data_IF_429273917615
#
_entry.id   IF_429273917615
#
_cell.length_a   1.000
_cell.length_b   1.000
_cell.length_c   1.000
_cell.angle_alpha   90.00
_cell.angle_beta   90.00
_cell.angle_gamma   90.00
#
_symmetry.space_group_name_H-M   'P 1'
#
loop_
_entity.id
_entity.type
_entity.pdbx_description
1 polymer ?
#
# COMPACT_ATOMS: atom_id res chain seq x y z
N UNK A 1 12.25 45.90 49.68
CA UNK A 1 11.75 45.01 48.96
C UNK A 1 10.69 45.25 48.21
N UNK A 2 10.79 45.71 47.40
CA UNK A 2 9.78 46.76 46.09
C UNK A 2 8.96 45.67 45.31
N UNK A 3 7.68 45.79 45.90
CA UNK A 3 6.35 45.04 45.16
C UNK A 3 6.70 45.41 43.69
N UNK A 4 7.40 45.76 42.81
CA UNK A 4 7.31 45.56 41.12
C UNK A 4 8.18 44.79 40.63
N UNK A 5 8.80 44.33 41.73
CA UNK A 5 9.67 42.74 40.69
C UNK A 5 8.95 41.50 40.96
N UNK A 6 7.86 41.29 42.44
CA UNK A 6 7.22 40.54 41.82
C UNK A 6 6.20 40.46 41.17
N UNK A 7 5.26 42.34 40.50
CA UNK A 7 4.38 42.30 39.66
C UNK A 7 5.30 41.99 38.88
N UNK A 8 5.73 42.20 38.54
CA UNK A 8 6.70 42.29 36.60
C UNK A 8 7.18 40.58 36.59
N UNK A 9 7.48 40.17 37.03
CA UNK A 9 7.60 38.94 37.58
C UNK A 9 6.48 38.06 36.57
N UNK A 10 4.87 38.49 37.89
CA UNK A 10 3.82 37.57 37.30
C UNK A 10 3.51 38.46 35.87
N UNK A 11 3.53 39.53 35.64
CA UNK A 11 2.96 39.81 34.07
C UNK A 11 3.78 39.10 33.09
N UNK A 12 5.50 38.67 33.30
CA UNK A 12 6.03 38.26 32.70
C UNK A 12 5.78 36.73 32.23
N UNK A 13 5.21 35.80 33.56
CA UNK A 13 4.82 34.51 33.34
C UNK A 13 3.02 34.53 33.08
N UNK A 14 2.72 35.45 32.74
CA UNK A 14 1.26 35.47 32.36
C UNK A 14 1.50 35.59 30.99
N UNK A 15 2.09 36.32 30.65
CA UNK A 15 2.63 36.73 29.09
C UNK A 15 3.15 35.44 28.74
N UNK A 16 4.15 34.79 29.06
CA UNK A 16 4.42 33.52 28.76
C UNK A 16 3.43 32.53 28.73
N UNK A 17 2.55 32.49 29.48
CA UNK A 17 1.68 31.57 29.34
C UNK A 17 0.60 31.60 28.44
N UNK A 18 0.12 33.20 28.08
CA UNK A 18 -0.87 32.81 27.14
C UNK A 18 0.21 32.52 25.56
N UNK A 19 1.14 33.40 25.44
CA UNK A 19 2.01 32.67 24.15
C UNK A 19 2.20 31.25 24.04
N UNK A 20 2.39 30.91 25.36
CA UNK A 20 2.48 29.06 24.89
C UNK A 20 1.41 28.45 24.75
N UNK A 21 0.01 28.81 25.11
CA UNK A 21 -1.14 28.17 24.93
C UNK A 21 -1.57 28.75 23.41
N UNK A 22 -0.94 29.76 23.22
CA UNK A 22 -1.82 30.42 21.26
C UNK A 22 -0.82 29.51 20.88
N UNK A 23 1.01 29.08 21.12
CA UNK A 23 1.65 28.59 20.34
C UNK A 23 0.82 26.86 20.07
N UNK A 24 0.81 26.52 21.08
CA UNK A 24 -0.30 25.22 21.06
C UNK A 24 -1.21 24.89 20.88
N UNK A 25 -2.12 25.96 20.54
CA UNK A 25 -3.62 25.73 19.52
C UNK A 25 -3.34 26.18 18.10
N UNK A 26 -2.28 26.39 17.56
CA UNK A 26 -1.52 26.87 16.46
C UNK A 26 -1.04 25.93 15.60
N UNK A 27 -0.08 25.07 16.71
CA UNK A 27 0.46 23.91 16.50
C UNK A 27 -0.35 22.42 16.27
N UNK A 28 -2.11 22.55 17.16
CA UNK A 28 -2.70 21.05 16.99
C UNK A 28 -3.52 21.95 15.32
N UNK A 29 -3.85 22.85 15.10
CA UNK A 29 -4.21 23.11 13.51
C UNK A 29 -3.70 22.56 12.36
N UNK A 30 -1.75 23.52 13.06
CA UNK A 30 -1.21 23.03 11.78
C UNK A 30 -0.74 21.23 11.54
N UNK A 31 -0.61 20.47 12.71
CA UNK A 31 -1.14 19.04 12.79
C UNK A 31 -2.52 18.51 12.20
N UNK A 32 -3.16 19.10 12.19
CA UNK A 32 -4.46 18.30 11.99
C UNK A 32 -4.63 18.83 10.15
N UNK A 33 -4.21 19.90 10.30
CA UNK A 33 -4.26 19.81 8.67
C UNK A 33 -3.50 19.19 7.79
N UNK A 34 -1.74 18.92 8.11
CA UNK A 34 -1.24 17.92 8.11
C UNK A 34 -1.85 16.64 7.10
N UNK A 35 -2.40 16.10 8.38
CA UNK A 35 -3.01 14.88 8.70
C UNK A 35 -3.85 14.73 7.81
N UNK A 36 -5.14 15.89 7.31
CA UNK A 36 -6.03 15.67 6.54
C UNK A 36 -5.49 15.65 4.94
N UNK A 37 -4.63 16.39 5.03
CA UNK A 37 -3.76 16.28 3.24
C UNK A 37 -3.61 15.04 2.71
N UNK A 38 -2.64 14.18 4.09
CA UNK A 38 -2.42 13.10 3.80
C UNK A 38 -3.47 12.13 3.55
N UNK A 39 -4.94 12.46 4.44
CA UNK A 39 -5.92 11.18 4.13
C UNK A 39 -6.72 11.51 2.52
N UNK A 40 -6.31 12.48 2.43
CA UNK A 40 -6.86 13.09 0.94
C UNK A 40 -6.10 12.14 -0.14
N UNK A 41 -5.03 12.13 -0.02
CA UNK A 41 -3.95 11.85 -0.79
C UNK A 41 -4.05 10.05 -0.95
N UNK A 42 -4.14 9.35 0.32
CA UNK A 42 -4.36 8.14 0.62
C UNK A 42 -5.76 7.52 -0.13
N UNK A 43 -7.07 8.25 0.34
CA UNK A 43 -8.15 8.50 -0.74
C UNK A 43 -7.90 8.24 -1.85
N UNK A 44 -7.14 9.70 -2.72
CA UNK A 44 -6.83 9.65 -4.15
C UNK A 44 -6.36 8.29 -4.73
N UNK A 45 -5.46 7.94 -4.05
CA UNK A 45 -4.40 6.50 -4.23
C UNK A 45 -5.33 5.55 -4.48
N UNK A 46 -6.37 5.14 -3.53
CA UNK A 46 -7.35 3.80 -3.32
C UNK A 46 -8.13 4.12 -3.80
N UNK A 47 -9.02 5.12 -4.38
CA UNK A 47 -10.07 5.58 -5.67
C UNK A 47 -9.31 5.23 -6.84
N UNK A 48 -8.34 5.33 -6.68
CA UNK A 48 -7.03 5.34 -8.36
C UNK A 48 -7.57 3.76 -8.55
N UNK A 49 -6.86 3.13 -7.26
CA UNK A 49 -5.97 1.88 -7.38
C UNK A 49 -7.86 0.73 -7.72
N UNK A 50 -8.68 0.98 -6.96
CA UNK A 50 -10.06 0.49 -7.23
C UNK A 50 -10.53 1.09 -8.77
N UNK A 51 -10.75 2.04 -8.85
CA UNK A 51 -10.98 2.49 -10.67
C UNK A 51 -10.15 1.19 -11.41
N UNK A 52 -9.20 1.15 -11.40
CA UNK A 52 -7.66 0.41 -12.33
C UNK A 52 -8.42 -1.10 -11.77
N UNK A 53 -8.69 -1.32 -10.75
CA UNK A 53 -9.46 -2.69 -10.67
C UNK A 53 -10.66 -3.04 -11.62
N UNK A 54 -11.56 -2.31 -11.09
CA UNK A 54 -12.85 -2.38 -11.93
C UNK A 54 -12.94 -2.22 -13.58
N UNK A 55 -12.17 -1.47 -13.97
CA UNK A 55 -12.04 -0.79 -15.60
C UNK A 55 -11.26 -2.27 -15.67
N UNK A 56 -10.12 -2.79 -15.52
CA UNK A 56 -9.44 -4.03 -15.99
C UNK A 56 -10.42 -5.63 -15.64
N UNK A 57 -10.60 -5.59 -14.68
CA UNK A 57 -12.03 -6.24 -14.31
C UNK A 57 -13.15 -6.11 -15.49
N UNK A 58 -13.96 -5.44 -15.97
CA UNK A 58 -15.13 -5.31 -16.75
C UNK A 58 -14.46 -5.46 -18.34
N UNK A 59 -12.79 -5.01 -18.51
CA UNK A 59 -12.83 -5.61 -20.02
C UNK A 59 -12.13 -7.12 -19.87
N UNK A 60 -12.38 -7.70 -18.72
CA UNK A 60 -12.13 -9.11 -18.86
C UNK A 60 -13.54 -10.06 -18.81
N UNK A 61 -14.60 -9.29 -18.21
CA UNK A 61 -16.03 -10.06 -18.02
C UNK A 61 -16.60 -9.60 -19.36
N UNK A 62 -16.28 -8.37 -20.04
CA UNK A 62 -16.74 -7.78 -21.79
C UNK A 62 -16.06 -9.51 -22.62
N UNK A 63 -15.18 -9.51 -22.49
CA UNK A 63 -14.26 -11.17 -23.51
C UNK A 63 -15.23 -12.08 -23.17
N UNK A 64 -16.06 -11.67 -21.60
CA UNK A 64 -16.70 -13.50 -21.73
C UNK A 64 -18.03 -13.48 -22.24
N UNK A 65 -18.62 -12.29 -22.88
CA UNK A 65 -19.97 -11.97 -23.60
C UNK A 65 -21.04 -12.28 -22.62
N UNK A 66 -20.80 -11.85 -21.20
CA UNK A 66 -21.81 -11.83 -20.21
C UNK A 66 -21.83 -9.61 -19.94
N UNK A 67 -22.87 -9.71 -20.24
CA UNK A 67 -23.36 -8.07 -20.02
C UNK A 67 -23.89 -7.73 -18.26
N UNK A 68 -22.38 -7.28 -17.82
CA UNK A 68 -22.49 -6.78 -16.74
C UNK A 68 -22.71 -5.35 -16.88
N UNK A 69 -23.50 -5.15 -15.82
CA UNK A 69 -23.48 -3.54 -15.81
C UNK A 69 -22.29 -2.88 -15.06
N UNK A 70 -21.56 -1.91 -15.49
CA UNK A 70 -20.22 -1.10 -14.79
C UNK A 70 -20.97 -1.15 -13.25
N UNK A 71 -21.84 -0.35 -12.77
CA UNK A 71 -22.28 -0.03 -11.51
C UNK A 71 -22.43 -1.03 -10.65
N UNK A 72 -22.69 -2.55 -11.05
CA UNK A 72 -23.11 -3.45 -10.38
C UNK A 72 -21.53 -4.35 -9.66
N UNK A 73 -20.83 -3.98 -11.12
CA UNK A 73 -19.15 -4.73 -10.89
C UNK A 73 -18.51 -3.53 -9.94
N UNK A 74 -18.73 -2.06 -10.17
CA UNK A 74 -18.30 -0.96 -9.21
C UNK A 74 -18.22 -1.47 -7.66
N UNK A 75 -20.03 -1.66 -7.71
CA UNK A 75 -20.11 -2.03 -6.29
C UNK A 75 -19.56 -3.26 -5.70
N UNK A 76 -19.33 -4.34 -6.35
CA UNK A 76 -18.97 -5.67 -5.65
C UNK A 76 -17.57 -5.87 -6.01
N UNK A 77 -16.34 -4.91 -6.90
CA UNK A 77 -15.05 -4.36 -6.27
C UNK A 77 -14.75 -3.78 -5.56
N UNK A 78 -16.29 -2.93 -4.56
CA UNK A 78 -15.81 -2.07 -3.85
C UNK A 78 -15.66 -3.35 -2.41
N UNK A 79 -16.91 -3.90 -2.59
CA UNK A 79 -17.44 -4.68 -1.50
C UNK A 79 -16.18 -5.99 -1.10
N UNK A 80 -15.32 -6.10 -2.32
CA UNK A 80 -14.09 -6.91 -2.21
C UNK A 80 -13.26 -6.33 -1.86
N UNK A 81 -12.93 -4.90 -1.48
CA UNK A 81 -11.70 -3.81 -1.30
C UNK A 81 -12.19 -3.92 0.36
N UNK A 82 -13.50 -3.65 1.03
CA UNK A 82 -13.86 -3.41 2.00
C UNK A 82 -13.74 -4.78 2.57
N UNK A 83 -13.88 -5.67 2.51
CA UNK A 83 -13.96 -6.68 3.07
C UNK A 83 -12.09 -6.96 3.85
N UNK A 84 -12.48 -7.07 4.86
CA UNK A 84 -11.19 -6.77 6.04
C UNK A 84 -10.79 -8.18 6.93
N UNK A 85 -9.95 -9.11 6.24
CA UNK A 85 -9.56 -10.15 6.94
C UNK A 85 -8.87 -10.27 8.39
N UNK A 86 -9.95 -10.13 9.28
CA UNK A 86 -9.24 -9.93 10.93
C UNK A 86 -8.27 -11.43 11.37
N UNK A 87 -6.80 -10.94 11.25
CA UNK A 87 -6.13 -12.18 11.24
C UNK A 87 -6.49 -12.27 13.42
N UNK A 88 -7.01 -13.62 13.40
CA UNK A 88 -7.41 -14.44 14.79
C UNK A 88 -6.51 -13.56 16.26
N UNK A 89 -7.41 -12.64 16.90
CA UNK A 89 -6.36 -12.76 17.93
C UNK A 89 -5.99 -13.26 19.05
N UNK A 90 -5.62 -14.72 18.70
CA UNK A 90 -5.09 -16.03 20.15
C UNK A 90 -3.48 -15.71 19.19
N UNK A 91 -2.63 -15.63 20.56
CA UNK A 91 -0.94 -15.56 20.54
C UNK A 91 -0.57 -17.75 20.40
N UNK A 92 -0.07 -18.33 19.78
CA UNK A 92 0.53 -19.26 19.68
C UNK A 92 1.95 -18.80 18.81
N UNK A 93 3.10 -19.02 19.33
CA UNK A 93 4.38 -17.96 19.03
C UNK A 93 4.83 -19.20 17.86
N UNK A 94 4.78 -20.17 17.81
CA UNK A 94 5.40 -21.56 16.87
C UNK A 94 4.79 -22.56 15.77
N UNK A 95 3.63 -21.34 15.65
CA UNK A 95 2.58 -22.15 14.55
C UNK A 95 1.94 -20.60 13.49
N UNK A 96 2.69 -19.54 14.01
CA UNK A 96 2.33 -18.50 13.13
C UNK A 96 2.38 -18.27 11.83
N UNK A 97 3.87 -18.22 11.43
CA UNK A 97 3.99 -17.73 9.96
C UNK A 97 3.12 -19.04 9.00
N UNK A 98 3.15 -20.34 9.19
CA UNK A 98 2.54 -20.99 8.74
C UNK A 98 0.75 -21.32 8.86
N UNK A 99 0.30 -20.68 9.79
CA UNK A 99 -1.36 -20.59 10.14
C UNK A 99 -1.36 -19.33 9.51
N UNK A 100 -0.54 -18.09 9.03
CA UNK A 100 -0.87 -16.73 8.71
C UNK A 100 -1.00 -16.93 7.24
N UNK A 101 0.56 -17.26 6.70
CA UNK A 101 0.52 -17.94 4.80
C UNK A 101 -0.96 -18.90 4.45
N UNK A 102 -1.11 -20.19 5.73
CA UNK A 102 -2.50 -20.23 4.91
C UNK A 102 -3.42 -20.05 5.01
N UNK A 103 -3.67 -18.94 6.04
CA UNK A 103 -4.44 -17.85 5.75
C UNK A 103 -4.99 -16.51 4.24
N UNK A 104 -3.69 -16.32 4.43
CA UNK A 104 -3.51 -15.20 2.61
C UNK A 104 -3.67 -16.13 1.68
N UNK A 105 -3.30 -17.32 1.74
CA UNK A 105 -3.19 -17.89 0.54
C UNK A 105 -4.76 -18.80 0.45
N UNK A 106 -5.15 -19.17 1.55
CA UNK A 106 -6.69 -19.47 1.03
C UNK A 106 -7.75 -18.58 0.72
N UNK A 107 -7.12 -17.09 1.19
CA UNK A 107 -8.04 -15.79 0.68
C UNK A 107 -7.75 -15.31 -0.43
N UNK A 108 -6.38 -15.41 -1.27
CA UNK A 108 -5.63 -15.08 -2.62
C UNK A 108 -6.80 -16.35 -3.17
N UNK A 109 -6.73 -17.40 -3.23
CA UNK A 109 -7.62 -18.57 -3.44
C UNK A 109 -8.79 -18.12 -4.16
N UNK A 110 -10.04 -17.99 -2.44
CA UNK A 110 -11.11 -17.95 -2.88
C UNK A 110 -11.31 -16.18 -4.04
N UNK A 111 -10.52 -15.37 -3.59
CA UNK A 111 -10.51 -14.10 -4.46
C UNK A 111 -10.12 -14.61 -5.95
N UNK A 112 -9.40 -15.41 -6.43
CA UNK A 112 -9.31 -15.75 -7.53
C UNK A 112 -10.55 -16.52 -8.20
N UNK A 113 -10.94 -17.15 -7.28
CA UNK A 113 -12.32 -18.19 -7.76
C UNK A 113 -13.62 -17.00 -7.91
N UNK A 114 -13.71 -15.74 -7.52
CA UNK A 114 -14.70 -15.15 -7.51
C UNK A 114 -14.39 -14.43 -8.72
N UNK A 115 -13.06 -14.48 -8.74
CA UNK A 115 -13.03 -13.02 -9.96
C UNK A 115 -13.02 -13.99 -11.58
N UNK A 116 -12.82 -15.72 -11.66
CA UNK A 116 -13.21 -16.66 -12.61
C UNK A 116 -14.79 -16.96 -12.90
N UNK A 117 -15.32 -16.79 -11.52
CA UNK A 117 -16.84 -17.34 -11.47
C UNK A 117 -17.89 -16.08 -12.29
N UNK A 118 -16.98 -14.75 -12.18
CA UNK A 118 -17.55 -13.67 -12.89
C UNK A 118 -17.10 -13.35 -14.24
N UNK A 119 -16.12 -14.24 -14.36
CA UNK A 119 -15.37 -14.41 -15.94
C UNK A 119 -14.72 -15.52 -16.36
N UNK A 120 -15.65 -16.60 -16.65
CA UNK A 120 -15.25 -17.93 -16.74
C UNK A 120 -14.19 -17.95 -18.13
N UNK A 121 -14.23 -17.07 -19.08
CA UNK A 121 -13.10 -17.19 -20.31
C UNK A 121 -11.86 -16.11 -20.03
N UNK A 122 -11.78 -15.72 -18.67
CA UNK A 122 -10.46 -14.99 -18.21
C UNK A 122 -8.87 -16.15 -18.46
N UNK A 123 -8.56 -15.36 -19.04
CA UNK A 123 -6.94 -16.33 -19.32
C UNK A 123 -6.54 -16.39 -17.75
N UNK A 124 -5.46 -17.66 -16.85
CA UNK A 124 -5.00 -17.52 -15.72
C UNK A 124 -4.08 -16.21 -15.34
N UNK A 125 -3.32 -15.55 -16.67
CA UNK A 125 -2.77 -14.16 -16.13
C UNK A 125 -3.41 -13.07 -16.23
N UNK A 126 -5.00 -12.82 -16.99
CA UNK A 126 -5.60 -12.09 -16.47
C UNK A 126 -6.71 -11.78 -15.35
N UNK A 127 -7.12 -12.91 -14.61
CA UNK A 127 -7.37 -13.32 -13.51
C UNK A 127 -6.24 -13.13 -12.83
N UNK A 128 -4.91 -13.42 -12.36
CA UNK A 128 -4.44 -12.69 -11.28
C UNK A 128 -4.31 -11.30 -11.64
N UNK A 129 -4.42 -10.41 -12.77
CA UNK A 129 -3.79 -8.88 -12.67
C UNK A 129 -5.07 -8.67 -12.40
N UNK A 130 -6.07 -8.86 -12.44
CA UNK A 130 -7.45 -8.45 -11.75
C UNK A 130 -7.44 -8.84 -10.04
N UNK A 131 -7.04 -10.04 -9.35
CA UNK A 131 -7.54 -10.42 -8.26
C UNK A 131 -5.71 -9.28 -7.23
N UNK A 132 -4.70 -8.80 -8.04
CA UNK A 132 -3.43 -8.40 -7.70
C UNK A 132 -4.11 -6.93 -7.36
N UNK A 133 -5.02 -6.61 -8.55
CA UNK A 133 -5.32 -4.95 -8.34
C UNK A 133 -6.08 -4.91 -7.37
N UNK A 134 -7.17 -6.14 -7.34
CA UNK A 134 -8.40 -5.74 -5.68
C UNK A 134 -7.32 -5.82 -4.50
N UNK A 135 -6.00 -6.69 -4.65
CA UNK A 135 -5.35 -6.78 -3.30
C UNK A 135 -4.67 -5.56 -2.93
N UNK A 136 -4.51 -4.90 -3.95
CA UNK A 136 -3.62 -3.57 -3.88
C UNK A 136 -4.32 -2.37 -3.32
N UNK A 137 -5.90 -2.24 -4.12
CA UNK A 137 -6.93 -1.63 -3.43
C UNK A 137 -6.97 -1.95 -2.04
N UNK A 138 -7.16 -3.10 -1.79
CA UNK A 138 -7.40 -3.59 -0.11
C UNK A 138 -6.27 -3.13 0.80
N UNK A 139 -5.03 -3.04 0.48
CA UNK A 139 -3.99 -2.49 1.19
C UNK A 139 -4.21 -0.95 0.98
N UNK A 140 -4.26 -0.22 -0.05
CA UNK A 140 -4.40 1.04 0.27
C UNK A 140 -5.74 1.25 1.15
N UNK A 141 -6.59 0.75 1.31
CA UNK A 141 -8.23 1.27 1.98
C UNK A 141 -8.21 0.81 3.23
N UNK A 142 -6.83 -0.46 3.44
CA UNK A 142 -6.50 -0.51 5.20
C UNK A 142 -5.86 0.51 5.53
N UNK A 143 -4.68 1.04 4.83
CA UNK A 143 -3.51 2.00 5.25
C UNK A 143 -5.02 3.44 5.54
N UNK A 144 -5.79 3.72 4.47
CA UNK A 144 -6.98 4.91 4.44
C UNK A 144 -7.79 4.48 6.15
N UNK A 145 -8.13 3.48 6.30
CA UNK A 145 -9.25 3.44 7.58
C UNK A 145 -7.84 3.19 8.32
N UNK A 146 -7.00 2.59 8.34
CA UNK A 146 -6.10 2.39 9.80
C UNK A 146 -6.03 4.41 9.97
N UNK A 147 -5.35 5.20 9.19
CA UNK A 147 -5.38 6.64 9.56
C UNK A 147 -6.29 7.21 9.78
N UNK A 148 -7.32 7.03 9.11
CA UNK A 148 -8.33 7.48 9.82
C UNK A 148 -8.92 7.62 11.72
N UNK A 149 -9.17 6.35 11.71
CA UNK A 149 -9.10 6.21 12.42
C UNK A 149 -8.89 6.13 13.58
N UNK A 150 -7.13 6.41 13.65
CA UNK A 150 -6.23 6.89 14.75
C UNK A 150 -6.48 8.42 14.71
N UNK A 151 -6.36 9.40 13.65
CA UNK A 151 -6.79 10.58 13.53
C UNK A 151 -7.88 10.73 14.18
N UNK A 152 -9.14 10.35 14.14
CA UNK A 152 -10.42 10.41 14.48
C UNK A 152 -10.50 10.23 16.17
N UNK A 153 -9.69 9.05 16.33
CA UNK A 153 -9.45 8.81 17.68
C UNK A 153 -8.89 10.06 18.75
N UNK A 154 -7.44 10.39 17.94
CA UNK A 154 -7.19 11.45 18.60
C UNK A 154 -7.61 12.82 18.87
N UNK A 155 -8.50 13.31 17.65
CA UNK A 155 -9.16 13.66 17.89
C UNK A 155 -10.85 13.78 19.11
N UNK A 156 -10.96 12.61 18.82
CA UNK A 156 -12.21 12.61 20.27
C UNK A 156 -11.79 12.36 21.31
N UNK A 157 -10.39 12.18 22.01
CA UNK A 157 -9.77 12.07 23.05
C UNK A 157 -9.09 13.63 23.44
N UNK A 158 -9.39 14.60 21.90
CA UNK A 158 -8.66 16.05 21.86
C UNK A 158 -6.87 15.86 22.38
N UNK A 159 -5.84 14.37 22.05
CA UNK A 159 -5.15 14.06 22.45
C UNK A 159 -3.81 14.90 21.37
N UNK A 160 -3.36 15.77 21.94
CA UNK A 160 -2.35 16.69 21.17
C UNK A 160 -0.74 15.38 21.17
N UNK A 161 -0.85 14.63 21.61
CA UNK A 161 0.22 13.65 21.61
C UNK A 161 -0.09 12.85 20.83
N UNK A 162 -1.05 12.20 20.23
CA UNK A 162 -1.79 11.20 19.31
C UNK A 162 -1.83 11.66 17.92
N UNK A 163 -2.11 12.83 17.94
CA UNK A 163 -1.77 13.93 16.69
C UNK A 163 -0.33 13.69 16.54
N UNK A 164 0.72 14.25 17.45
CA UNK A 164 2.31 14.62 16.99
C UNK A 164 2.82 12.73 16.81
N UNK A 165 2.56 11.97 17.32
CA UNK A 165 2.41 10.47 16.69
C UNK A 165 2.20 10.16 15.59
N UNK A 166 0.81 10.37 15.35
CA UNK A 166 0.45 9.93 13.79
C UNK A 166 1.34 10.69 12.80
N UNK A 167 1.07 12.12 12.79
CA UNK A 167 1.78 13.03 12.10
C UNK A 167 3.28 12.58 11.51
N UNK A 168 4.21 11.75 12.96
CA UNK A 168 5.62 11.67 12.63
C UNK A 168 5.36 10.26 11.84
N UNK A 169 4.48 9.48 12.19
CA UNK A 169 4.15 8.38 11.28
C UNK A 169 4.09 8.49 9.27
N UNK A 170 3.24 9.73 9.22
CA UNK A 170 2.23 9.71 8.12
C UNK A 170 3.86 10.04 6.51
N UNK A 171 4.76 10.19 6.88
CA UNK A 171 5.88 10.35 5.52
C UNK A 171 6.07 8.77 5.35
N UNK A 172 6.34 7.98 6.56
CA UNK A 172 6.65 6.30 6.05
C UNK A 172 5.53 5.84 5.30
N UNK A 173 4.32 6.30 6.27
CA UNK A 173 3.10 5.70 5.80
C UNK A 173 2.42 6.22 4.00
N UNK A 174 3.40 7.29 3.63
CA UNK A 174 3.08 7.57 2.16
C UNK A 174 3.86 6.94 1.15
N UNK A 175 5.42 6.28 1.81
CA UNK A 175 6.24 6.01 1.44
C UNK A 175 5.32 4.58 0.78
N UNK A 176 4.71 3.75 1.97
CA UNK A 176 4.23 2.71 1.13
C UNK A 176 2.92 2.84 0.58
N UNK A 177 2.47 4.01 0.56
CA UNK A 177 1.31 3.97 -0.24
C UNK A 177 1.78 4.44 -1.82
N UNK A 178 3.00 5.14 -1.61
CA UNK A 178 4.09 5.53 -3.05
C UNK A 178 3.99 4.03 -4.00
N UNK A 179 4.98 3.40 -2.87
CA UNK A 179 4.78 1.63 -3.71
C UNK A 179 4.07 1.14 -3.99
N UNK A 180 3.10 1.05 -3.23
CA UNK A 180 1.47 0.10 -3.78
C UNK A 180 1.08 1.18 -4.94
N UNK A 181 1.28 2.41 -5.35
CA UNK A 181 0.30 3.25 -6.72
C UNK A 181 1.47 2.50 -7.70
N UNK A 182 3.01 2.63 -7.10
CA UNK A 182 4.08 1.88 -8.24
C UNK A 182 3.32 0.72 -8.63
N UNK A 183 3.01 -0.49 -8.12
CA UNK A 183 2.34 -1.44 -8.40
C UNK A 183 0.98 -1.61 -9.27
N UNK A 184 0.04 -1.02 -9.08
CA UNK A 184 -0.95 -0.42 -9.71
C UNK A 184 -0.64 -0.52 -11.49
N UNK A 185 0.31 0.36 -11.37
CA UNK A 185 0.99 0.78 -12.87
C UNK A 185 1.58 0.00 -13.22
N UNK A 186 2.20 -1.00 -12.63
CA UNK A 186 3.35 -2.28 -12.99
C UNK A 186 1.71 -3.28 -13.81
N UNK A 187 0.83 -3.21 -12.72
CA UNK A 187 -0.18 -4.60 -12.95
C UNK A 187 -0.39 -4.35 -14.70
N UNK A 188 -0.69 -2.49 -14.50
CA UNK A 188 -1.59 -2.21 -15.98
C UNK A 188 -0.86 -2.42 -16.70
N UNK A 189 0.11 -2.30 -16.86
CA UNK A 189 0.92 -2.57 -18.01
C UNK A 189 1.57 -3.83 -17.97
N UNK A 190 0.92 -5.06 -17.85
CA UNK A 190 0.91 -6.65 -18.14
C UNK A 190 2.54 -7.18 -17.64
N UNK A 191 3.46 -6.33 -16.45
CA UNK A 191 4.25 -7.02 -15.63
C UNK A 191 3.39 -7.93 -14.94
N UNK A 192 3.33 -9.49 -15.04
CA UNK A 192 2.86 -10.11 -13.78
C UNK A 192 3.45 -9.79 -12.66
N UNK A 193 2.76 -9.85 -11.63
CA UNK A 193 3.87 -9.66 -10.50
C UNK A 193 3.32 -10.47 -9.46
N UNK A 194 3.29 -11.47 -9.99
CA UNK A 194 3.65 -13.13 -9.39
C UNK A 194 4.86 -13.44 -9.42
N UNK A 195 5.48 -13.49 -8.09
CA UNK A 195 5.53 -13.92 -6.84
C UNK A 195 6.48 -13.25 -5.65
N UNK A 196 5.40 -12.79 -4.93
CA UNK A 196 5.87 -11.91 -3.38
C UNK A 196 6.20 -10.40 -3.67
N UNK A 197 6.17 -9.76 -2.93
CA UNK A 197 6.59 -8.45 -2.49
C UNK A 197 8.17 -8.36 -2.97
N UNK A 198 8.83 -9.47 -2.92
CA UNK A 198 10.42 -9.52 -3.15
C UNK A 198 11.16 -8.99 -4.38
N UNK A 199 10.01 -9.95 -5.73
CA UNK A 199 10.30 -8.97 -7.18
C UNK A 199 10.16 -7.74 -7.28
N UNK A 200 9.23 -7.15 -6.69
CA UNK A 200 8.77 -5.44 -6.88
C UNK A 200 9.85 -4.73 -5.91
N UNK A 201 10.62 -5.11 -4.75
CA UNK A 201 11.06 -4.54 -4.21
C UNK A 201 12.75 -5.12 -4.61
N UNK A 202 12.95 -6.07 -5.82
CA UNK A 202 14.18 -6.17 -6.12
C UNK A 202 14.06 -5.78 -7.51
N UNK A 203 13.23 -5.35 -8.09
CA UNK A 203 12.73 -4.59 -9.45
C UNK A 203 13.11 -2.91 -8.96
N UNK A 204 12.76 -2.50 -8.27
CA UNK A 204 13.20 -0.89 -7.54
C UNK A 204 14.07 -0.92 -7.29
N UNK A 205 14.70 -1.47 -6.47
CA UNK A 205 16.47 -1.89 -6.22
C UNK A 205 16.79 -2.24 -7.12
N UNK A 206 17.18 -2.97 -7.79
CA UNK A 206 17.81 -3.27 -9.31
C UNK A 206 18.12 -2.27 -9.86
N UNK A 207 16.63 -1.12 -10.03
CA UNK A 207 16.92 0.05 -11.29
C UNK A 207 17.53 1.17 -10.04
N UNK A 208 17.01 1.01 -9.23
CA UNK A 208 17.69 2.53 -8.36
C UNK A 208 19.65 2.18 -8.07
N UNK A 209 19.60 1.36 -8.16
CA UNK A 209 21.57 0.54 -8.00
C UNK A 209 22.39 0.35 -9.29
N UNK A 210 21.07 0.50 -10.20
CA UNK A 210 21.79 0.05 -11.77
C UNK A 210 22.66 -0.76 -11.71
N UNK A 211 21.55 -2.25 -11.70
CA UNK A 211 22.22 -3.31 -11.29
C UNK A 211 22.12 -3.84 -12.83
N UNK A 212 23.36 -4.68 -13.29
CA UNK A 212 23.39 -5.24 -14.37
C UNK A 212 23.16 -6.84 -14.05
N UNK A 213 22.58 -6.96 -15.07
CA UNK A 213 21.62 -8.70 -15.40
C UNK A 213 22.68 -9.47 -15.51
N UNK A 214 23.04 -10.73 -14.29
CA UNK A 214 23.99 -11.84 -14.65
C UNK A 214 23.12 -13.06 -14.95
N UNK A 215 23.52 -13.91 -15.26
CA UNK A 215 22.95 -15.55 -16.06
C UNK A 215 23.61 -16.02 -15.11
N UNK A 216 22.68 -16.84 -13.95
CA UNK A 216 23.60 -18.13 -12.97
C UNK A 216 23.38 -19.41 -13.54
N UNK A 217 22.94 -19.83 -14.78
CA UNK A 217 22.78 -21.05 -15.60
C UNK A 217 21.58 -21.57 -14.76
N UNK A 218 20.62 -21.08 -13.97
CA UNK A 218 19.77 -21.97 -12.91
C UNK A 218 18.10 -21.89 -13.66
N UNK A 219 17.65 -22.64 -14.42
CA UNK A 219 16.09 -22.47 -15.22
C UNK A 219 14.85 -21.38 -14.43
N UNK A 220 14.69 -21.02 -15.43
CA UNK A 220 13.60 -19.89 -14.28
C UNK A 220 14.11 -18.85 -13.46
N UNK A 221 15.30 -18.35 -13.06
CA UNK A 221 16.00 -17.65 -12.25
C UNK A 221 16.34 -16.67 -13.32
N UNK A 222 16.01 -15.15 -12.72
CA UNK A 222 17.00 -13.96 -13.39
C UNK A 222 17.77 -13.26 -11.98
N UNK A 223 19.26 -13.29 -12.33
CA UNK A 223 19.91 -12.23 -11.01
C UNK A 223 20.30 -10.89 -11.70
N UNK A 224 20.72 -10.40 -10.31
CA UNK A 224 21.20 -8.79 -10.92
C UNK A 224 22.07 -8.77 -9.94
N UNK A 225 23.19 -7.70 -10.40
CA UNK A 225 24.35 -7.79 -9.72
C UNK A 225 24.63 -6.35 -9.65
N UNK A 226 24.93 -5.90 -7.96
CA UNK A 226 24.91 -4.17 -8.28
C UNK A 226 25.95 -4.02 -6.89
N UNK A 227 26.59 -3.10 -6.56
CA UNK A 227 27.30 -2.39 -5.83
C UNK A 227 26.76 -1.22 -4.72
N UNK A 228 26.60 -1.85 -3.64
CA UNK A 228 25.97 -0.55 -2.71
C UNK A 228 27.13 -0.61 -1.45
N UNK A 229 27.31 0.97 -1.14
CA UNK A 229 28.19 0.72 0.33
C UNK A 229 29.29 0.20 -0.14
N UNK A 230 30.17 0.00 -1.22
CA UNK A 230 31.71 -0.97 -1.31
C UNK A 230 31.22 -2.33 -0.71
N UNK A 231 29.86 -2.37 -0.97
CA UNK A 231 29.86 -4.29 -1.19
C UNK A 231 29.44 -4.64 -2.38
N UNK A 232 29.40 -5.81 -2.80
CA UNK A 232 28.64 -6.70 -3.77
C UNK A 232 27.68 -7.42 -3.26
N UNK A 233 26.75 -6.98 -4.04
CA UNK A 233 25.22 -7.50 -3.83
C UNK A 233 24.61 -8.41 -4.94
N UNK A 234 24.15 -9.73 -4.62
CA UNK A 234 23.64 -10.38 -6.01
C UNK A 234 22.06 -10.76 -5.72
N UNK A 235 21.14 -9.90 -6.42
CA UNK A 235 19.47 -10.27 -6.13
C UNK A 235 19.30 -10.93 -7.48
N UNK A 236 18.51 -11.85 -6.16
CA UNK A 236 18.12 -12.87 -7.14
C UNK A 236 16.16 -12.93 -7.42
N UNK A 237 15.98 -13.52 -8.18
CA UNK A 237 14.41 -13.49 -8.63
C UNK A 237 13.91 -14.81 -9.47
N UNK A 238 12.89 -15.47 -9.05
CA UNK A 238 12.16 -16.95 -9.85
C UNK A 238 11.32 -15.79 -11.04
N UNK A 239 11.96 -16.50 -12.59
CA UNK A 239 10.97 -15.81 -13.62
C UNK A 239 9.85 -16.34 -13.63
N UNK A 240 8.71 -16.03 -13.38
CA UNK A 240 7.49 -15.82 -13.00
C UNK A 240 6.41 -16.30 -14.30
N UNK A 241 5.79 -16.87 -14.79
CA UNK A 241 4.90 -17.67 -15.76
C UNK A 241 4.50 -16.76 -17.26
N UNK A 242 5.05 -15.04 -17.07
CA UNK A 242 5.14 -14.07 -18.14
C UNK A 242 6.91 -14.55 -19.10
N UNK A 243 7.43 -14.53 -18.81
CA UNK A 243 8.47 -14.48 -19.32
C UNK A 243 8.36 -15.46 -21.02
N UNK A 244 8.28 -16.20 -21.23
CA UNK A 244 7.85 -17.12 -22.19
C UNK A 244 7.51 -16.44 -23.32
N UNK A 245 7.11 -14.70 -23.23
CA UNK A 245 6.18 -14.07 -24.50
C UNK A 245 7.92 -12.97 -24.94
N UNK A 246 8.50 -13.21 -24.50
CA UNK A 246 9.77 -11.85 -24.17
C UNK A 246 10.98 -12.34 -25.44
N UNK A 247 10.61 -13.76 -25.42
CA UNK A 247 12.26 -14.78 -25.78
C UNK A 247 11.82 -14.68 -27.32
N UNK A 248 10.52 -14.55 -27.94
CA UNK A 248 10.38 -14.85 -29.56
C UNK A 248 10.43 -14.04 -30.24
N UNK A 249 11.30 -12.62 -29.84
CA UNK A 249 11.52 -11.33 -30.71
C UNK A 249 13.12 -11.17 -30.83
N UNK A 250 14.03 -12.05 -30.63
CA UNK A 250 15.44 -11.71 -31.44
C UNK A 250 16.06 -12.75 -31.86
N UNK A 251 15.57 -12.84 -33.24
CA UNK A 251 15.73 -13.86 -34.21
C UNK A 251 15.71 -12.95 -35.65
N UNK A 252 16.67 -11.56 -35.58
CA UNK A 252 16.91 -11.77 -37.11
C UNK A 252 18.13 -10.46 -37.04
#
# INVERSE_FOLDING_TARGET
>A
MDGGGLLDLLTFMAVLAFFSYASRELEIRRLANEIELYLTLFKAARDRAVSAAVRKFGEVVAKSGIRVNLSDLEARVKQLVDTVVISPESLDPFGLVRKLKHVLRSEEQTLKEEVKRAAPAATKGEVEVVTDLINVARGLNFILKYVNHNYTLAKRFKSYWLLLQLDALLPFIAEEVRAYESAVEALLKQVPIGDSVGPLVLSMLAKELKAEAVSFGVPDTLAFHATYEGRDLVLIKAEGPGSQRREIRRGS
#
